data_IF_290016139057
#
_entry.id   IF_290016139057
#
_cell.length_a   1.000
_cell.length_b   1.000
_cell.length_c   1.000
_cell.angle_alpha   90.00
_cell.angle_beta   90.00
_cell.angle_gamma   90.00
#
_symmetry.space_group_name_H-M   'P 1'
#
loop_
_entity.id
_entity.type
_entity.pdbx_description
1 polymer ?
#
# COMPACT_ATOMS: atom_id res chain seq x y z
N UNK A 1 27.66 -18.36 35.93
CA UNK A 1 27.57 -19.32 34.82
C UNK A 1 25.71 -18.90 34.60
N UNK A 2 25.71 -18.41 32.89
CA UNK A 2 26.94 -18.16 31.58
C UNK A 2 26.80 -16.98 31.17
N UNK A 3 27.35 -16.42 30.82
CA UNK A 3 27.65 -15.70 29.65
C UNK A 3 27.22 -15.81 28.76
N UNK A 4 26.27 -15.02 27.82
CA UNK A 4 26.82 -14.60 26.25
C UNK A 4 25.89 -13.33 25.74
N UNK A 5 26.85 -12.73 25.10
CA UNK A 5 26.57 -11.93 24.18
C UNK A 5 25.98 -10.70 24.14
N UNK A 6 26.10 -9.70 24.22
CA UNK A 6 26.18 -8.39 23.60
C UNK A 6 26.65 -8.06 22.30
N UNK A 7 25.48 -7.65 21.12
CA UNK A 7 25.52 -8.19 19.50
C UNK A 7 25.54 -6.56 19.34
N UNK A 8 26.68 -6.13 19.14
CA UNK A 8 26.77 -4.53 19.14
C UNK A 8 25.85 -4.50 17.57
N UNK A 9 25.80 -3.08 17.33
CA UNK A 9 25.33 -2.55 16.41
C UNK A 9 26.42 -2.18 16.03
N UNK A 10 27.33 -3.16 15.05
CA UNK A 10 27.80 -2.41 13.60
C UNK A 10 27.24 -1.67 12.74
N UNK A 11 26.36 -1.03 12.42
CA UNK A 11 26.04 -0.12 11.37
C UNK A 11 26.60 -0.17 10.20
N UNK A 12 26.03 -0.75 9.47
CA UNK A 12 26.95 -0.90 8.02
C UNK A 12 27.25 0.54 7.13
N UNK A 13 27.39 1.51 7.94
CA UNK A 13 27.54 2.90 7.35
C UNK A 13 28.61 2.56 6.21
N UNK A 14 28.74 2.19 4.89
CA UNK A 14 29.49 1.63 3.85
C UNK A 14 28.40 1.74 2.02
N UNK A 15 27.63 2.56 2.51
CA UNK A 15 27.14 2.46 0.64
C UNK A 15 27.42 3.62 0.94
N UNK A 16 28.06 4.02 0.03
CA UNK A 16 29.19 5.34 -0.70
C UNK A 16 27.63 6.52 -1.03
N UNK A 17 28.06 7.23 -0.66
CA UNK A 17 27.32 8.52 -0.87
C UNK A 17 26.77 8.81 -2.30
N UNK A 18 27.66 7.86 -3.68
CA UNK A 18 27.43 7.54 -4.64
C UNK A 18 25.83 6.75 -5.23
N UNK A 19 25.44 5.68 -4.27
CA UNK A 19 24.46 5.21 -4.52
C UNK A 19 23.07 6.04 -4.67
N UNK A 20 22.95 7.02 -3.16
CA UNK A 20 21.85 7.93 -3.22
C UNK A 20 21.68 8.57 -3.76
N UNK A 21 22.88 9.55 -5.18
CA UNK A 21 22.78 10.46 -6.03
C UNK A 21 21.72 9.66 -6.99
N UNK A 22 21.71 8.53 -7.55
CA UNK A 22 21.88 7.76 -8.60
C UNK A 22 19.92 8.27 -9.21
N UNK A 23 19.19 8.09 -8.41
CA UNK A 23 17.67 8.21 -8.36
C UNK A 23 17.58 9.62 -9.26
N UNK A 24 18.06 11.23 -8.52
CA UNK A 24 18.14 12.34 -9.59
C UNK A 24 18.74 11.68 -11.06
N UNK A 25 19.88 11.10 -10.99
CA UNK A 25 20.27 11.20 -12.52
C UNK A 25 19.41 10.17 -13.30
N UNK A 26 18.47 9.66 -13.35
CA UNK A 26 17.72 8.65 -13.92
C UNK A 26 16.62 9.89 -14.15
N UNK A 27 16.06 10.67 -13.88
CA UNK A 27 14.90 11.49 -13.99
C UNK A 27 15.13 12.50 -15.23
N UNK A 28 14.31 12.52 -16.25
CA UNK A 28 14.02 13.74 -17.21
C UNK A 28 14.84 14.91 -16.64
N UNK A 29 15.51 16.00 -17.39
CA UNK A 29 16.05 17.27 -17.09
C UNK A 29 15.06 17.81 -16.69
N UNK A 30 13.83 17.62 -17.73
CA UNK A 30 12.52 18.98 -17.20
C UNK A 30 11.92 18.89 -15.64
N UNK A 31 12.44 17.34 -14.91
CA UNK A 31 11.36 16.98 -13.71
C UNK A 31 12.49 17.70 -12.41
N UNK A 32 13.68 17.23 -13.48
CA UNK A 32 15.03 18.09 -12.30
C UNK A 32 14.78 19.12 -12.54
N UNK A 33 15.03 19.85 -13.40
CA UNK A 33 14.85 21.99 -13.39
C UNK A 33 13.49 22.07 -12.10
N UNK A 34 12.20 21.62 -12.55
CA UNK A 34 11.06 22.04 -11.54
C UNK A 34 11.11 21.61 -10.20
N UNK A 35 12.35 20.30 -9.98
CA UNK A 35 12.70 20.09 -8.54
C UNK A 35 13.43 20.86 -8.03
N UNK A 36 14.17 21.51 -8.73
CA UNK A 36 15.90 22.73 -8.37
C UNK A 36 14.57 24.09 -8.35
N UNK A 37 14.41 24.59 -8.95
CA UNK A 37 13.32 25.72 -9.25
C UNK A 37 12.33 26.12 -7.94
N UNK A 38 11.64 25.31 -7.47
CA UNK A 38 10.61 24.62 -6.31
C UNK A 38 11.67 24.91 -4.79
N UNK A 39 13.16 24.47 -5.25
CA UNK A 39 13.83 23.99 -3.61
C UNK A 39 14.68 25.29 -3.39
N UNK A 40 15.12 26.19 -4.39
CA UNK A 40 16.59 26.72 -3.84
C UNK A 40 15.91 28.51 -3.87
N UNK A 41 16.78 29.00 -2.78
CA UNK A 41 16.71 30.26 -2.49
C UNK A 41 16.04 31.31 -3.77
N UNK A 42 15.37 32.00 -4.13
CA UNK A 42 15.02 33.11 -5.01
C UNK A 42 16.27 33.79 -5.16
N UNK A 43 16.60 33.53 -6.66
CA UNK A 43 17.90 34.37 -7.19
C UNK A 43 18.45 32.96 -7.68
N UNK A 44 18.47 31.90 -7.37
CA UNK A 44 19.45 31.23 -7.89
C UNK A 44 19.39 30.32 -9.24
N UNK A 45 20.13 30.44 -10.32
CA UNK A 45 19.56 30.04 -11.76
C UNK A 45 20.07 28.76 -12.19
N UNK A 46 20.01 28.28 -12.68
CA UNK A 46 20.83 26.46 -13.56
C UNK A 46 20.41 26.55 -14.69
N UNK A 47 21.57 25.82 -15.41
CA UNK A 47 21.56 25.28 -16.71
C UNK A 47 22.81 23.99 -16.83
N UNK A 48 21.46 23.25 -16.99
CA UNK A 48 22.16 21.58 -17.52
C UNK A 48 23.16 21.56 -19.01
N UNK A 49 24.17 21.54 -19.03
CA UNK A 49 24.87 21.31 -19.96
C UNK A 49 25.13 19.54 -20.37
N UNK A 50 24.60 18.98 -21.50
CA UNK A 50 25.67 17.47 -21.84
C UNK A 50 26.70 17.78 -22.09
N UNK A 51 27.58 16.99 -21.88
CA UNK A 51 29.13 17.01 -22.15
C UNK A 51 29.44 15.67 -22.09
N UNK A 52 30.07 15.40 -23.52
CA UNK A 52 30.70 13.94 -23.50
C UNK A 52 29.94 12.81 -22.63
N UNK A 53 28.54 12.51 -23.17
CA UNK A 53 27.41 11.60 -22.44
C UNK A 53 27.26 11.70 -20.93
N UNK A 54 27.78 12.95 -20.45
CA UNK A 54 27.36 12.99 -19.01
C UNK A 54 27.16 14.37 -19.10
N UNK A 55 25.84 14.66 -17.84
CA UNK A 55 25.32 15.52 -17.67
C UNK A 55 25.71 16.42 -16.64
N UNK A 56 26.26 17.82 -16.96
CA UNK A 56 27.17 18.85 -16.23
C UNK A 56 25.90 19.82 -15.52
N UNK A 57 25.88 19.91 -14.10
CA UNK A 57 24.88 20.89 -13.83
C UNK A 57 25.48 22.20 -13.46
N UNK A 58 25.42 23.37 -13.69
CA UNK A 58 25.82 24.70 -13.48
C UNK A 58 24.84 25.05 -12.81
N UNK A 59 25.15 26.35 -11.30
CA UNK A 59 24.54 27.12 -10.71
C UNK A 59 25.08 28.18 -10.17
N UNK A 60 24.39 29.34 -10.42
CA UNK A 60 24.75 30.78 -10.36
C UNK A 60 23.67 31.58 -8.96
N UNK A 61 24.22 32.53 -8.38
CA UNK A 61 23.56 33.07 -7.55
C UNK A 61 23.17 34.70 -7.82
N UNK A 62 22.28 35.56 -7.84
CA UNK A 62 21.86 36.73 -8.31
C UNK A 62 21.72 36.74 -10.26
N UNK A 63 21.49 37.98 -10.44
CA UNK A 63 21.02 37.91 -12.16
C UNK A 63 22.38 37.94 -12.95
N UNK A 64 23.34 37.62 -12.20
CA UNK A 64 24.83 37.00 -12.98
C UNK A 64 24.91 35.81 -14.19
N UNK A 65 24.92 36.26 -15.05
CA UNK A 65 25.19 35.46 -16.55
C UNK A 65 26.32 34.44 -16.28
N UNK A 66 27.14 34.14 -14.86
CA UNK A 66 28.08 33.58 -14.91
C UNK A 66 28.71 32.55 -13.93
N UNK A 67 28.91 31.32 -14.62
CA UNK A 67 29.13 30.01 -14.28
C UNK A 67 30.62 29.84 -13.62
N UNK A 68 30.26 28.69 -12.49
CA UNK A 68 31.72 28.19 -12.25
C UNK A 68 31.76 26.71 -12.92
N UNK A 69 32.91 26.67 -13.43
CA UNK A 69 33.06 25.20 -13.76
C UNK A 69 33.73 24.62 -12.62
N UNK A 70 33.27 23.35 -11.77
CA UNK A 70 34.17 23.02 -10.87
C UNK A 70 34.04 21.11 -11.27
N UNK A 71 35.62 21.52 -11.96
CA UNK A 71 35.67 19.52 -12.54
C UNK A 71 37.22 19.57 -12.12
N UNK A 72 37.69 18.86 -10.79
CA UNK A 72 38.48 18.99 -10.46
C UNK A 72 39.32 17.46 -11.20
N UNK A 73 40.34 17.62 -12.34
CA UNK A 73 41.00 17.00 -13.26
C UNK A 73 41.97 16.44 -12.27
N UNK A 74 41.85 14.98 -11.62
CA UNK A 74 42.91 14.42 -11.44
C UNK A 74 44.08 13.67 -12.42
N UNK A 75 44.12 14.01 -12.79
CA UNK A 75 44.77 14.26 -14.38
C UNK A 75 46.42 14.44 -14.16
N UNK A 76 47.51 14.37 -13.44
CA UNK A 76 48.54 14.18 -13.93
C UNK A 76 49.24 13.95 -14.96
N UNK A 77 50.14 14.56 -15.39
CA UNK A 77 50.62 14.34 -16.55
C UNK A 77 50.42 14.19 -18.50
N UNK A 78 50.53 14.93 -19.40
CA UNK A 78 50.75 14.63 -19.94
C UNK A 78 51.30 16.12 -21.10
N UNK A 79 52.58 16.22 -21.38
CA UNK A 79 53.24 17.36 -21.70
C UNK A 79 52.86 17.48 -22.85
N UNK A 80 51.91 18.31 -24.04
CA UNK A 80 51.71 17.91 -25.33
C UNK A 80 51.77 19.62 -26.02
N UNK A 81 52.88 19.84 -26.76
CA UNK A 81 53.24 20.74 -27.25
C UNK A 81 52.35 21.67 -27.87
N UNK A 82 51.11 21.09 -28.85
CA UNK A 82 50.14 21.84 -30.18
C UNK A 82 48.87 21.64 -29.43
N UNK A 83 48.37 22.10 -28.73
CA UNK A 83 47.41 22.14 -28.38
C UNK A 83 46.26 23.41 -27.59
N UNK A 84 46.72 24.78 -28.29
CA UNK A 84 46.07 26.06 -27.42
C UNK A 84 44.47 25.89 -28.16
N UNK A 85 43.30 25.12 -27.51
CA UNK A 85 42.42 25.47 -27.45
C UNK A 85 41.39 24.83 -26.41
N UNK A 86 41.01 25.79 -25.47
CA UNK A 86 40.01 25.74 -24.41
C UNK A 86 39.99 25.09 -22.89
N UNK A 87 40.90 25.86 -22.52
CA UNK A 87 41.41 25.53 -21.23
C UNK A 87 40.64 26.85 -20.25
N UNK A 88 39.68 27.90 -20.65
CA UNK A 88 38.69 28.94 -20.55
C UNK A 88 37.75 28.84 -19.21
N UNK A 89 37.94 27.80 -18.63
CA UNK A 89 36.74 27.43 -17.81
C UNK A 89 37.41 27.94 -15.75
N UNK A 90 38.18 28.84 -15.69
CA UNK A 90 38.33 29.32 -14.42
C UNK A 90 39.14 30.75 -14.56
N UNK A 91 38.26 31.74 -14.82
CA UNK A 91 38.83 33.56 -14.69
C UNK A 91 37.55 34.36 -14.92
N UNK A 92 37.02 34.00 -14.23
CA UNK A 92 36.15 35.52 -13.47
C UNK A 92 35.33 35.01 -12.71
N UNK A 93 36.29 35.40 -11.42
CA UNK A 93 36.03 35.61 -10.22
C UNK A 93 36.77 36.98 -9.55
N UNK A 94 38.09 37.40 -10.40
CA UNK A 94 38.99 38.13 -9.43
C UNK A 94 38.91 39.45 -9.60
N UNK A 95 37.67 39.68 -10.31
CA UNK A 95 37.13 41.32 -10.58
C UNK A 95 35.87 41.79 -10.34
N UNK A 96 34.96 40.73 -9.40
CA UNK A 96 33.81 41.36 -8.46
C UNK A 96 34.33 41.37 -7.20
N UNK A 97 34.93 43.02 -6.27
CA UNK A 97 35.56 43.12 -5.38
C UNK A 97 34.61 42.57 -4.00
N UNK A 98 33.25 42.25 -4.42
CA UNK A 98 31.99 42.28 -3.52
C UNK A 98 31.66 40.61 -3.48
N UNK A 99 31.94 40.00 -4.09
CA UNK A 99 31.79 38.46 -3.90
C UNK A 99 32.46 37.59 -2.69
N UNK A 100 32.07 38.24 -1.61
CA UNK A 100 32.51 37.39 -0.80
C UNK A 100 32.36 36.06 -0.10
N UNK A 101 31.04 35.90 -0.37
CA UNK A 101 30.44 34.23 -0.33
C UNK A 101 30.38 33.37 -1.65
N UNK A 102 31.62 32.94 -1.52
CA UNK A 102 31.73 31.52 -2.41
C UNK A 102 31.05 30.59 -1.59
N UNK A 103 30.04 30.05 -1.80
CA UNK A 103 29.45 28.83 -1.38
C UNK A 103 30.44 27.84 -1.37
N UNK A 104 30.85 26.89 -0.30
CA UNK A 104 31.38 25.72 -0.39
C UNK A 104 31.00 24.86 -1.15
N UNK A 105 31.55 23.88 -2.26
CA UNK A 105 31.00 22.51 -2.75
C UNK A 105 30.24 21.80 -1.82
N UNK A 106 30.89 21.52 -0.28
CA UNK A 106 30.02 20.45 0.53
C UNK A 106 28.65 21.32 1.39
N UNK A 107 28.93 22.82 1.47
CA UNK A 107 27.29 23.26 2.01
C UNK A 107 26.28 23.55 0.82
N UNK A 108 27.17 23.30 -1.19
CA UNK A 108 26.11 22.88 -1.62
C UNK A 108 25.49 21.71 -2.25
N UNK A 109 26.64 20.74 -1.77
CA UNK A 109 25.47 19.30 -1.31
C UNK A 109 24.93 19.29 -0.33
N UNK A 110 25.19 19.50 0.95
CA UNK A 110 24.28 19.44 1.76
C UNK A 110 23.18 20.40 1.74
N UNK A 111 23.01 21.31 1.14
CA UNK A 111 21.80 22.38 0.92
C UNK A 111 20.74 20.98 -0.27
N UNK A 112 21.55 20.49 -1.19
CA UNK A 112 21.21 19.59 -2.21
C UNK A 112 20.40 18.26 -1.39
N UNK A 113 21.04 18.00 -0.61
CA UNK A 113 20.49 16.85 0.38
C UNK A 113 19.29 17.33 1.46
N UNK A 114 19.54 18.28 1.63
CA UNK A 114 18.41 18.92 3.06
C UNK A 114 17.03 19.71 1.82
N UNK A 115 17.44 19.81 0.80
CA UNK A 115 16.25 19.67 0.05
C UNK A 115 15.77 18.31 -0.72
N UNK A 116 16.70 18.04 -1.36
CA UNK A 116 15.60 16.48 -1.28
C UNK A 116 15.39 15.98 -0.42
N UNK A 117 15.77 15.98 0.97
CA UNK A 117 14.74 15.53 2.15
C UNK A 117 13.78 16.03 1.99
N UNK A 118 13.56 17.80 2.38
CA UNK A 118 12.44 17.87 2.33
C UNK A 118 11.56 17.96 1.38
N UNK A 119 11.53 17.96 -0.44
CA UNK A 119 10.89 17.73 -1.38
C UNK A 119 11.02 16.02 -1.36
N UNK A 120 11.34 15.28 -0.68
CA UNK A 120 11.39 14.00 -0.46
C UNK A 120 9.99 13.84 0.71
N UNK A 121 10.38 14.34 1.62
CA UNK A 121 8.86 14.87 2.49
C UNK A 121 7.63 15.06 2.15
N UNK A 122 7.77 16.33 1.26
CA UNK A 122 6.37 16.73 0.79
C UNK A 122 6.04 15.97 -0.43
N UNK A 123 6.91 15.61 -1.23
CA UNK A 123 6.39 14.69 -2.12
C UNK A 123 5.58 13.32 -1.36
N UNK A 124 6.13 12.99 -0.49
CA UNK A 124 5.90 11.60 0.13
C UNK A 124 4.52 11.87 0.73
N UNK A 125 4.32 13.10 1.31
CA UNK A 125 3.08 13.13 1.72
C UNK A 125 2.18 13.74 0.53
N UNK A 126 2.43 14.06 -0.47
CA UNK A 126 1.43 14.63 -1.61
C UNK A 126 1.32 13.21 -2.27
N UNK A 127 2.11 12.37 -2.53
CA UNK A 127 2.07 10.62 -2.48
C UNK A 127 1.31 9.69 -2.54
N UNK A 128 1.21 9.61 -0.78
CA UNK A 128 0.15 8.91 -0.02
C UNK A 128 -0.89 9.81 0.70
N UNK A 129 -1.14 10.94 0.21
CA UNK A 129 -2.32 11.77 0.92
C UNK A 129 -3.14 12.08 -0.01
N UNK A 130 -3.04 12.55 -1.70
CA UNK A 130 -3.36 13.12 -2.42
C UNK A 130 -4.02 11.45 -3.85
N UNK A 131 -2.99 10.39 -3.37
CA UNK A 131 -3.28 9.78 -4.70
C UNK A 131 -4.40 8.66 -3.94
N UNK A 132 -4.68 7.64 -5.24
CA UNK A 132 -5.84 6.77 -4.83
C UNK A 132 -4.73 5.34 -5.01
N UNK A 133 -4.78 4.01 -3.93
CA UNK A 133 -3.70 2.99 -4.11
C UNK A 133 -4.88 2.17 -4.27
N UNK A 134 -4.82 1.48 -5.32
CA UNK A 134 -5.52 0.17 -5.72
C UNK A 134 -4.56 -0.92 -5.60
N UNK A 135 -5.08 -1.77 -4.36
CA UNK A 135 -4.53 -2.90 -4.01
C UNK A 135 -5.85 -4.24 -4.75
N UNK A 136 -4.92 -5.15 -5.27
CA UNK A 136 -5.61 -6.47 -6.08
C UNK A 136 -5.58 -7.59 -4.59
N UNK A 137 -6.64 -8.23 -4.79
CA UNK A 137 -6.40 -9.68 -3.43
C UNK A 137 -7.37 -10.60 -4.74
N UNK A 138 -6.45 -11.67 -5.06
CA UNK A 138 -7.14 -12.76 -6.01
C UNK A 138 -7.07 -13.92 -5.25
N UNK A 139 -7.73 -14.79 -5.70
CA UNK A 139 -8.35 -16.18 -5.14
C UNK A 139 -7.50 -17.24 -5.64
N UNK A 140 -6.26 -16.99 -6.78
CA UNK A 140 -5.19 -17.61 -7.16
C UNK A 140 -4.07 -17.74 -6.12
N UNK A 141 -3.69 -19.18 -6.11
CA UNK A 141 -2.10 -19.54 -5.05
C UNK A 141 -1.36 -18.97 -5.64
N UNK A 142 -0.86 -17.71 -4.75
CA UNK A 142 0.80 -17.32 -4.41
C UNK A 142 1.66 -17.88 -3.77
N UNK A 143 2.78 -18.53 -4.61
CA UNK A 143 4.40 -19.24 -4.10
C UNK A 143 5.32 -17.97 -3.56
N UNK A 144 6.24 -18.35 -2.33
CA UNK A 144 5.61 -19.65 -1.77
C UNK A 144 4.48 -19.80 -0.45
N UNK A 145 4.25 -18.53 -0.34
CA UNK A 145 3.02 -18.76 1.14
C UNK A 145 1.76 -17.93 0.17
N UNK A 146 0.60 -18.81 0.46
CA UNK A 146 -0.41 -18.50 -0.45
C UNK A 146 -1.32 -17.20 0.13
N UNK A 147 -1.51 -17.73 1.62
CA UNK A 147 -2.40 -17.53 2.60
C UNK A 147 -2.19 -16.29 2.82
N UNK A 148 -0.63 -15.27 3.79
CA UNK A 148 -0.61 -14.32 3.87
C UNK A 148 0.90 -13.74 3.22
N UNK A 149 0.63 -13.74 1.96
CA UNK A 149 1.22 -12.96 0.75
C UNK A 149 1.51 -11.68 0.88
N UNK A 150 3.02 -11.10 1.23
CA UNK A 150 3.04 -10.37 1.17
C UNK A 150 2.72 -9.15 -0.19
N UNK A 151 2.91 -10.17 -1.37
CA UNK A 151 2.83 -9.57 -2.90
C UNK A 151 1.42 -8.79 -3.33
N UNK A 152 0.22 -8.94 -2.09
CA UNK A 152 -0.90 -8.39 -2.19
C UNK A 152 -1.04 -6.74 -2.46
N UNK A 153 0.23 -6.11 -1.68
CA UNK A 153 0.74 -4.96 -1.67
C UNK A 153 1.72 -4.75 -2.83
N UNK A 154 2.30 -5.12 -3.25
CA UNK A 154 3.15 -4.99 -4.58
C UNK A 154 4.62 -4.45 -4.05
N UNK A 155 5.07 -3.77 -4.64
CA UNK A 155 6.36 -2.82 -3.72
C UNK A 155 6.12 -2.41 -2.34
N UNK A 156 5.18 -1.97 -1.46
CA UNK A 156 4.82 -1.70 -0.61
C UNK A 156 4.70 -2.48 0.67
N UNK A 157 4.79 -4.05 -0.15
CA UNK A 157 4.84 -5.29 1.00
C UNK A 157 6.30 -6.02 1.19
N UNK A 158 7.75 -5.67 0.84
CA UNK A 158 8.33 -5.80 0.88
C UNK A 158 8.95 -4.94 2.37
N UNK A 159 9.51 -5.86 3.16
CA UNK A 159 9.80 -5.62 4.76
C UNK A 159 10.25 -3.88 5.08
N UNK A 160 11.14 -3.48 4.31
CA UNK A 160 11.66 -2.34 4.12
C UNK A 160 10.38 -0.94 3.53
N UNK A 161 9.86 -1.52 3.19
CA UNK A 161 8.55 -0.60 2.84
C UNK A 161 7.37 -0.22 3.59
N UNK A 162 6.84 -1.72 4.24
CA UNK A 162 5.40 -2.02 4.89
C UNK A 162 5.29 -0.98 5.45
N UNK A 163 6.14 -0.10 6.13
CA UNK A 163 5.80 1.29 7.40
C UNK A 163 5.25 2.19 6.76
N UNK A 164 5.33 2.34 5.09
CA UNK A 164 4.88 3.25 4.41
C UNK A 164 3.14 3.26 3.87
N UNK A 165 3.19 2.26 4.09
CA UNK A 165 1.62 1.71 4.32
C UNK A 165 0.77 2.55 5.22
N UNK A 166 1.51 3.30 5.96
CA UNK A 166 0.67 4.29 7.25
C UNK A 166 0.80 5.74 6.71
N UNK A 167 0.97 5.91 5.93
CA UNK A 167 0.56 7.23 5.07
C UNK A 167 -0.66 6.99 3.87
N UNK A 168 -0.90 5.95 3.64
CA UNK A 168 -2.28 6.29 2.73
C UNK A 168 -3.02 6.62 3.39
N UNK A 169 -3.99 7.13 2.80
CA UNK A 169 -5.16 8.09 2.75
C UNK A 169 -6.44 7.55 2.04
N UNK A 170 -5.91 6.86 0.95
CA UNK A 170 -7.33 6.61 0.06
C UNK A 170 -6.60 5.21 -0.53
N UNK A 171 -7.49 3.88 -0.07
CA UNK A 171 -7.35 2.69 -0.48
C UNK A 171 -8.90 2.15 -1.58
N UNK A 172 -8.23 2.01 -2.86
CA UNK A 172 -9.01 0.82 -3.38
C UNK A 172 -8.81 -0.35 -3.61
N UNK A 173 -9.49 -1.60 -3.06
CA UNK A 173 -9.54 -2.69 -2.74
C UNK A 173 -10.41 -3.52 -3.59
N UNK A 174 -9.41 -4.08 -4.64
CA UNK A 174 -10.18 -5.22 -5.78
C UNK A 174 -10.42 -6.29 -4.88
N UNK A 175 -11.08 -7.09 -4.95
CA UNK A 175 -11.16 -8.38 -4.39
C UNK A 175 -11.66 -8.94 -5.75
N UNK A 176 -11.17 -10.26 -6.07
CA UNK A 176 -10.99 -10.92 -7.58
C UNK A 176 -11.40 -12.03 -6.93
N UNK A 177 -12.55 -13.14 -7.74
CA UNK A 177 -12.91 -14.43 -7.49
C UNK A 177 -12.69 -15.02 -8.75
N UNK A 178 -11.37 -15.64 -9.01
CA UNK A 178 -11.18 -16.44 -9.90
C UNK A 178 -11.45 -17.94 -9.94
N UNK A 179 -11.77 -18.51 -8.32
CA UNK A 179 -11.87 -20.09 -8.11
C UNK A 179 -12.96 -20.28 -7.15
N UNK A 180 -14.36 -20.46 -7.63
CA UNK A 180 -15.53 -20.64 -6.65
C UNK A 180 -14.81 -22.61 -6.32
N UNK A 181 -13.82 -22.29 -5.37
CA UNK A 181 -13.79 -23.21 -4.85
C UNK A 181 -13.51 -23.11 -3.13
N UNK A 182 -13.83 -23.69 -2.19
CA UNK A 182 -13.47 -23.92 -0.83
C UNK A 182 -12.48 -23.14 -0.50
N UNK A 183 -11.41 -24.03 -1.30
CA UNK A 183 -10.16 -23.27 -0.51
C UNK A 183 -9.54 -21.91 -1.62
N UNK A 184 -10.22 -21.63 -2.71
CA UNK A 184 -10.37 -20.33 -3.15
C UNK A 184 -10.91 -19.20 -2.40
N UNK A 185 -11.97 -19.75 -1.84
CA UNK A 185 -12.32 -18.55 -1.00
C UNK A 185 -11.48 -18.64 0.60
N UNK A 186 -11.31 -19.60 1.02
CA UNK A 186 -10.40 -19.95 2.04
C UNK A 186 -9.06 -18.63 2.00
N UNK A 187 -8.49 -18.86 1.19
CA UNK A 187 -7.04 -17.74 0.56
C UNK A 187 -7.46 -16.55 0.00
N UNK A 188 -8.74 -15.76 -0.36
CA UNK A 188 -9.33 -14.92 -0.50
C UNK A 188 -9.78 -14.19 0.95
N UNK A 189 -10.33 -14.83 1.58
CA UNK A 189 -10.95 -14.16 2.97
C UNK A 189 -9.23 -14.35 3.97
N UNK A 190 -8.24 -15.38 4.14
CA UNK A 190 -6.88 -15.37 4.70
C UNK A 190 -6.37 -14.20 3.98
N UNK A 191 -6.11 -13.41 3.04
CA UNK A 191 -5.86 -12.72 2.37
C UNK A 191 -6.03 -11.29 2.75
N UNK A 192 -7.38 -11.47 2.83
CA UNK A 192 -8.26 -10.03 3.04
C UNK A 192 -8.18 -10.18 4.71
N UNK A 193 -7.81 -10.75 5.32
CA UNK A 193 -7.50 -10.69 6.63
C UNK A 193 -6.11 -10.27 6.79
N UNK A 194 -5.36 -10.96 6.12
CA UNK A 194 -3.63 -10.20 6.36
C UNK A 194 -3.60 -8.73 5.89
N UNK A 195 -4.89 -8.51 4.46
CA UNK A 195 -4.62 -7.03 4.57
C UNK A 195 -4.79 -6.19 5.44
N UNK A 196 -6.20 -6.60 6.33
CA UNK A 196 -6.69 -5.85 7.73
C UNK A 196 -5.18 -5.75 8.52
N UNK A 197 -4.85 -7.05 8.84
CA UNK A 197 -3.99 -6.86 10.09
C UNK A 197 -2.89 -6.44 9.82
N UNK A 198 -2.44 -6.26 8.37
CA UNK A 198 -1.26 -4.98 8.20
C UNK A 198 -1.40 -3.99 8.28
N UNK A 199 -2.51 -3.17 7.60
CA UNK A 199 -3.35 -2.16 7.86
C UNK A 199 -3.57 -1.59 9.26
N UNK A 200 -3.77 -2.34 10.16
CA UNK A 200 -4.00 -1.78 11.68
C UNK A 200 -2.68 -2.32 12.13
N UNK A 201 -1.79 -3.27 12.19
CA UNK A 201 -0.27 -2.35 12.44
C UNK A 201 0.04 -0.87 12.07
N UNK A 202 0.43 -1.21 10.91
CA UNK A 202 1.59 0.07 10.96
C UNK A 202 0.35 1.31 10.15
N UNK A 203 -0.98 1.15 10.10
CA UNK A 203 -1.59 2.31 9.44
C UNK A 203 -2.47 2.85 10.96
N UNK A 204 -2.16 2.34 12.12
CA UNK A 204 -3.13 2.74 13.34
C UNK A 204 -2.03 4.65 13.84
N UNK A 205 -2.87 5.00 14.45
CA UNK A 205 -2.37 6.73 15.09
C UNK A 205 -1.83 5.82 16.47
N UNK A 206 -1.70 6.50 17.45
CA UNK A 206 -1.03 6.19 18.83
C UNK A 206 -2.10 5.21 19.35
N UNK A 207 -3.44 6.03 19.26
CA UNK A 207 -4.97 5.45 19.55
C UNK A 207 -5.06 4.14 18.94
N UNK A 208 -4.69 3.68 17.59
CA UNK A 208 -5.13 2.45 17.23
C UNK A 208 -6.58 2.87 15.93
N UNK A 209 -6.47 4.57 15.63
CA UNK A 209 -7.37 4.44 14.77
C UNK A 209 -7.06 4.73 13.39
N UNK A 210 -7.39 4.05 12.38
CA UNK A 210 -7.01 3.81 10.81
C UNK A 210 -6.85 5.57 10.67
N UNK A 211 -5.57 5.50 10.11
CA UNK A 211 -5.53 6.94 8.84
C UNK A 211 -6.39 7.13 7.94
N UNK A 212 -6.70 6.25 7.52
CA UNK A 212 -7.07 5.90 6.80
C UNK A 212 -8.68 6.17 6.08
N UNK A 213 -8.92 7.97 4.96
CA UNK A 213 -9.80 8.62 5.00
C UNK A 213 -10.98 7.82 4.28
N UNK A 214 -10.33 7.48 2.73
CA UNK A 214 -11.02 6.45 2.65
C UNK A 214 -10.69 5.12 1.82
N UNK A 215 -11.77 4.21 1.82
CA UNK A 215 -11.70 2.82 1.34
C UNK A 215 -13.27 2.60 0.42
N UNK A 216 -12.78 2.18 -0.88
CA UNK A 216 -13.33 1.69 -1.74
C UNK A 216 -12.83 0.29 -2.09
N UNK A 217 -14.20 -0.54 -2.04
CA UNK A 217 -14.14 -1.98 -2.10
C UNK A 217 -14.84 -2.77 -3.37
N UNK A 218 -14.36 -3.19 -4.38
CA UNK A 218 -14.70 -3.70 -5.35
C UNK A 218 -15.12 -5.26 -5.13
N UNK A 219 -15.95 -6.63 -5.30
CA UNK A 219 -15.68 -7.67 -6.18
C UNK A 219 -16.02 -7.56 -7.35
N UNK A 220 -15.23 -8.27 -7.98
CA UNK A 220 -15.41 -8.93 -9.63
C UNK A 220 -14.77 -10.69 -9.57
N UNK A 221 -15.85 -11.03 -10.25
CA UNK A 221 -15.58 -12.73 -10.54
C UNK A 221 -15.57 -12.46 -12.08
N UNK A 222 -14.11 -13.32 -12.41
CA UNK A 222 -13.29 -13.14 -13.43
C UNK A 222 -13.97 -14.08 -14.26
N UNK A 223 -15.09 -14.95 -13.87
CA UNK A 223 -15.77 -15.98 -15.00
C UNK A 223 -16.46 -14.92 -15.68
N UNK A 224 -17.21 -13.92 -15.24
CA UNK A 224 -18.23 -13.19 -15.79
C UNK A 224 -17.41 -12.72 -17.34
N UNK A 225 -17.32 -13.25 -18.34
CA UNK A 225 -16.77 -12.57 -19.74
C UNK A 225 -16.99 -11.00 -19.74
N UNK A 226 -17.96 -10.27 -19.25
CA UNK A 226 -18.69 -9.16 -19.06
C UNK A 226 -17.91 -8.06 -17.97
N UNK A 227 -16.95 -9.05 -16.95
CA UNK A 227 -15.87 -8.28 -16.02
C UNK A 227 -14.51 -7.79 -16.75
N UNK A 228 -14.23 -7.79 -18.01
CA UNK A 228 -12.64 -7.55 -18.21
C UNK A 228 -12.46 -6.10 -18.84
N UNK A 229 -13.49 -5.68 -18.90
CA UNK A 229 -13.52 -4.15 -19.00
C UNK A 229 -14.58 -3.45 -17.98
N UNK A 230 -13.74 -2.52 -17.04
CA UNK A 230 -14.04 -1.31 -16.49
C UNK A 230 -13.05 -0.89 -15.73
N UNK A 231 -12.54 0.14 -15.51
CA UNK A 231 -12.79 0.81 -14.27
C UNK A 231 -14.31 1.43 -14.97
N UNK A 232 -14.76 1.99 -13.71
CA UNK A 232 -15.90 2.71 -13.58
C UNK A 232 -15.68 4.08 -13.94
N UNK A 233 -16.20 3.88 -15.58
CA UNK A 233 -16.07 5.26 -16.07
C UNK A 233 -17.48 5.98 -15.45
N UNK A 234 -17.28 7.01 -14.73
CA UNK A 234 -18.09 7.91 -13.86
C UNK A 234 -19.47 7.62 -14.70
N UNK A 235 -20.12 7.07 -13.63
CA UNK A 235 -21.69 7.24 -14.15
C UNK A 235 -22.76 5.95 -14.51
N UNK A 236 -21.79 4.45 -15.09
CA UNK A 236 -22.36 3.32 -15.19
C UNK A 236 -22.78 2.87 -14.48
N UNK A 237 -24.83 2.41 -13.86
CA UNK A 237 -25.04 1.60 -13.30
C UNK A 237 -24.73 0.18 -12.76
N UNK A 238 -23.90 0.38 -11.78
CA UNK A 238 -23.30 -1.03 -11.41
C UNK A 238 -24.23 -1.62 -10.71
N UNK A 239 -25.68 -1.30 -10.58
CA UNK A 239 -26.13 -1.86 -9.45
C UNK A 239 -27.12 -3.02 -10.25
N UNK A 240 -27.08 -3.02 -11.40
CA UNK A 240 -27.88 -3.91 -12.75
C UNK A 240 -27.34 -5.00 -13.16
N UNK A 241 -25.77 -4.83 -13.24
CA UNK A 241 -24.96 -6.01 -13.58
C UNK A 241 -24.91 -7.01 -12.31
N UNK A 242 -25.16 -6.94 -11.44
CA UNK A 242 -25.16 -7.75 -10.37
C UNK A 242 -26.58 -8.91 -9.44
N UNK A 243 -27.42 -8.56 -10.17
CA UNK A 243 -28.74 -9.13 -10.41
C UNK A 243 -28.64 -10.29 -10.85
N UNK A 244 -27.72 -10.56 -12.25
CA UNK A 244 -27.42 -11.61 -12.99
C UNK A 244 -26.60 -12.86 -12.13
N UNK A 245 -25.99 -11.99 -11.43
CA UNK A 245 -24.66 -12.74 -10.52
C UNK A 245 -25.10 -13.32 -8.85
N UNK A 246 -26.73 -13.03 -8.55
CA UNK A 246 -26.92 -13.93 -7.54
C UNK A 246 -27.23 -15.27 -7.77
N UNK A 247 -26.49 -15.86 -8.49
CA UNK A 247 -26.39 -17.30 -8.24
C UNK A 247 -26.48 -17.16 -6.23
N UNK A 248 -27.11 -17.82 -5.74
CA UNK A 248 -26.93 -18.21 -4.21
C UNK A 248 -25.99 -18.69 -3.84
N UNK A 249 -25.29 -19.36 -4.43
CA UNK A 249 -23.85 -20.16 -4.34
C UNK A 249 -22.73 -19.22 -3.63
N UNK A 250 -22.66 -18.37 -4.34
CA UNK A 250 -21.29 -16.95 -4.31
C UNK A 250 -22.04 -16.09 -3.27
N UNK A 251 -22.89 -15.75 -3.06
CA UNK A 251 -23.34 -14.72 -1.85
C UNK A 251 -22.98 -14.67 -0.75
N UNK A 252 -22.99 -15.81 -0.62
CA UNK A 252 -22.59 -16.20 0.85
C UNK A 252 -21.09 -16.26 0.91
N UNK A 253 -20.46 -16.86 0.12
CA UNK A 253 -18.92 -17.11 0.02
C UNK A 253 -18.78 -15.39 0.09
N UNK A 254 -19.24 -14.46 -0.49
CA UNK A 254 -18.58 -12.79 -0.22
C UNK A 254 -18.78 -12.33 1.13
N UNK A 255 -19.91 -12.82 1.88
CA UNK A 255 -20.35 -12.28 3.79
C UNK A 255 -18.84 -13.18 4.26
N UNK A 256 -18.89 -13.63 3.95
CA UNK A 256 -17.14 -14.65 5.05
C UNK A 256 -16.12 -13.78 4.25
N UNK A 257 -16.17 -13.82 2.93
CA UNK A 257 -14.70 -13.39 2.20
C UNK A 257 -14.51 -12.00 3.04
N UNK A 258 -15.42 -10.88 2.96
CA UNK A 258 -15.63 -9.66 3.18
C UNK A 258 -15.33 -9.32 4.49
N UNK A 259 -15.77 -10.55 5.15
CA UNK A 259 -16.28 -10.09 7.05
C UNK A 259 -14.43 -9.53 7.65
N UNK A 260 -13.24 -10.03 7.21
CA UNK A 260 -12.22 -9.65 7.96
C UNK A 260 -12.17 -7.99 7.84
N UNK A 261 -13.27 -7.43 7.13
CA UNK A 261 -13.07 -5.88 6.75
C UNK A 261 -13.79 -5.34 8.30
N UNK A 262 -14.68 -5.72 8.77
CA UNK A 262 -15.66 -5.36 9.91
C UNK A 262 -14.58 -4.88 10.59
N UNK A 263 -13.19 -5.55 10.87
CA UNK A 263 -12.37 -4.97 11.86
C UNK A 263 -11.46 -4.05 11.99
N UNK A 264 -11.76 -3.38 10.57
CA UNK A 264 -11.48 -1.43 10.17
C UNK A 264 -12.35 -0.95 11.04
N UNK A 265 -12.08 0.49 11.22
CA UNK A 265 -13.09 1.12 12.16
C UNK A 265 -12.66 2.94 11.93
N UNK A 266 -13.06 3.54 11.84
CA UNK A 266 -12.81 5.26 11.96
C UNK A 266 -12.71 5.79 10.76
N UNK A 267 -13.13 4.93 9.46
CA UNK A 267 -13.08 5.34 7.86
C UNK A 267 -14.00 6.21 7.68
N UNK A 268 -13.86 7.25 7.28
CA UNK A 268 -15.00 8.45 7.00
C UNK A 268 -15.63 7.82 5.28
N UNK A 269 -14.85 7.90 4.39
CA UNK A 269 -15.41 7.44 3.21
C UNK A 269 -15.18 6.15 2.90
N UNK A 270 -16.32 5.11 3.36
CA UNK A 270 -16.38 3.63 2.78
C UNK A 270 -17.48 3.63 2.08
N UNK A 271 -17.22 3.20 0.91
CA UNK A 271 -17.99 2.41 -0.18
C UNK A 271 -17.66 0.74 -0.77
N UNK A 272 -18.86 -0.28 -0.39
CA UNK A 272 -18.70 -1.51 -0.71
C UNK A 272 -19.59 -2.03 -2.09
N UNK A 273 -18.85 -2.31 -3.23
CA UNK A 273 -19.30 -2.74 -4.19
C UNK A 273 -19.74 -4.43 -4.35
N UNK A 274 -20.55 -4.61 -5.02
CA UNK A 274 -21.19 -5.86 -5.27
C UNK A 274 -20.60 -7.34 -4.69
N UNK A 275 -21.36 -6.64 -3.08
CA UNK A 275 -21.91 -8.16 -2.10
C UNK A 275 -23.66 -7.17 -2.47
N UNK A 276 -24.18 -8.28 -1.61
CA UNK A 276 -25.86 -7.98 -1.39
C UNK A 276 -25.58 -6.61 -0.83
N UNK A 277 -27.32 -5.83 -1.20
CA UNK A 277 -27.28 -4.27 -0.53
C UNK A 277 -27.13 -4.29 0.79
N UNK A 278 -27.90 -5.20 1.74
CA UNK A 278 -28.08 -4.92 2.83
C UNK A 278 -26.49 -5.70 3.66
N UNK A 279 -26.11 -6.51 3.37
CA UNK A 279 -24.85 -6.78 3.34
C UNK A 279 -24.00 -5.21 3.70
N UNK A 280 -23.74 -4.56 2.42
CA UNK A 280 -22.71 -3.99 2.18
C UNK A 280 -23.06 -2.55 3.00
N UNK A 281 -24.35 -2.02 3.35
CA UNK A 281 -24.94 -1.37 4.74
C UNK A 281 -24.81 -1.76 6.11
N UNK A 282 -24.55 -3.21 6.03
CA UNK A 282 -24.17 -3.49 7.22
C UNK A 282 -22.21 -3.28 7.65
N UNK A 283 -21.89 -4.10 6.44
CA UNK A 283 -20.26 -3.88 7.05
C UNK A 283 -19.67 -1.76 6.86
N UNK A 284 -20.83 -1.26 5.99
CA UNK A 284 -19.79 0.51 5.74
C UNK A 284 -20.36 0.65 6.92
N UNK A 285 -21.37 0.78 7.62
CA UNK A 285 -21.80 1.02 9.33
C UNK A 285 -20.89 0.41 10.04
N UNK A 286 -20.71 -0.53 10.13
CA UNK A 286 -19.38 -1.44 10.94
C UNK A 286 -17.99 -0.59 11.10
N UNK A 287 -17.59 -0.51 9.39
CA UNK A 287 -16.23 0.47 9.43
C UNK A 287 -16.04 1.91 9.78
N UNK A 288 -17.54 2.47 9.47
CA UNK A 288 -17.62 3.68 9.70
C UNK A 288 -17.49 3.84 11.60
N UNK A 289 -17.72 2.90 12.16
CA UNK A 289 -17.95 2.82 13.56
C UNK A 289 -19.37 2.82 14.16
N UNK A 290 -20.17 3.02 13.47
CA UNK A 290 -21.86 3.08 13.94
C UNK A 290 -21.88 1.59 13.55
N UNK A 291 -23.82 1.71 14.62
CA UNK A 291 -24.28 0.36 14.56
C UNK A 291 -23.97 -0.50 15.88
N UNK A 292 -23.13 -0.58 16.04
CA UNK A 292 -22.88 -0.87 17.79
C UNK A 292 -22.00 -2.55 17.82
N UNK A 293 -21.74 -3.21 18.53
CA UNK A 293 -21.04 -3.99 18.25
C UNK A 293 -21.69 -5.24 17.37
N UNK A 294 -20.69 -5.91 17.50
CA UNK A 294 -20.79 -7.29 16.23
C UNK A 294 -20.73 -7.95 17.03
N UNK A 295 -21.81 -9.01 17.18
CA UNK A 295 -21.61 -10.31 17.98
C UNK A 295 -21.24 -11.60 17.18
N UNK A 296 -20.39 -12.30 18.20
CA UNK A 296 -19.44 -13.60 17.02
C UNK A 296 -20.76 -15.01 17.34
N UNK A 297 -21.16 -15.44 15.92
CA UNK A 297 -21.96 -16.76 16.57
C UNK A 297 -21.58 -18.11 17.16
N UNK A 298 -22.52 -18.04 17.90
CA UNK A 298 -22.13 -19.34 18.96
C UNK A 298 -22.67 -20.63 17.49
N UNK A 299 -21.82 -21.58 17.59
CA UNK A 299 -21.69 -22.80 16.87
C UNK A 299 -21.77 -23.85 17.65
N UNK A 300 -22.79 -24.76 17.44
CA UNK A 300 -22.94 -25.95 18.05
C UNK A 300 -21.82 -26.77 17.67
N UNK A 301 -21.39 -27.57 18.95
CA UNK A 301 -20.50 -28.48 18.75
C UNK A 301 -20.96 -29.88 18.81
N UNK A 302 -20.07 -31.14 17.91
CA UNK A 302 -20.74 -32.15 17.82
C UNK A 302 -19.50 -33.18 18.47
N UNK A 303 -19.68 -34.32 18.92
CA UNK A 303 -19.07 -35.12 19.12
C UNK A 303 -18.73 -36.10 18.29
N UNK A 304 -17.79 -35.83 17.36
CA UNK A 304 -17.42 -37.16 16.36
C UNK A 304 -16.34 -38.19 16.67
N UNK A 305 -16.32 -39.23 16.29
CA UNK A 305 -15.56 -40.07 16.46
C UNK A 305 -14.66 -40.45 15.54
N UNK A 306 -13.43 -39.62 15.61
CA UNK A 306 -11.74 -39.42 14.81
C UNK A 306 -11.56 -40.85 15.27
N UNK A 307 -10.43 -41.25 14.16
CA UNK A 307 -8.71 -42.14 14.21
C UNK A 307 -7.90 -41.16 14.21
N UNK A 308 -7.29 -41.69 15.49
CA UNK A 308 -6.02 -40.61 15.66
C UNK A 308 -5.18 -41.11 15.04
N UNK A 309 -3.52 -40.38 14.12
CA UNK A 309 -2.71 -40.67 13.73
C UNK A 309 -1.96 -41.97 14.42
N UNK A 310 -1.54 -42.97 13.90
CA UNK A 310 -0.71 -43.69 14.47
C UNK A 310 -1.69 -44.91 15.10
N UNK A 311 -2.80 -44.57 16.15
CA UNK A 311 -3.48 -45.03 17.26
C UNK A 311 -4.39 -45.66 16.33
N UNK A 312 -4.83 -46.97 16.61
CA UNK A 312 -5.87 -48.13 15.84
C UNK A 312 -7.02 -47.76 16.60
N UNK A 313 -7.56 -46.97 17.89
CA UNK A 313 -8.61 -46.52 18.79
C UNK A 313 -8.88 -45.53 18.35
N UNK A 314 -10.07 -45.40 17.76
CA UNK A 314 -11.08 -44.27 17.92
C UNK A 314 -11.72 -43.13 18.74
N UNK A 315 -11.08 -42.02 19.10
CA UNK A 315 -11.16 -41.07 19.98
C UNK A 315 -12.24 -40.48 19.69
N UNK A 316 -13.00 -40.19 20.61
CA UNK A 316 -14.48 -39.03 21.13
C UNK A 316 -14.17 -37.52 20.64
N UNK A 317 -13.91 -37.04 19.54
CA UNK A 317 -13.51 -35.35 19.34
C UNK A 317 -14.66 -34.41 19.44
N UNK A 318 -14.84 -33.61 20.30
CA UNK A 318 -15.25 -32.13 19.75
C UNK A 318 -14.84 -31.39 18.64
N UNK A 319 -16.00 -31.20 17.85
CA UNK A 319 -15.70 -30.55 16.64
C UNK A 319 -17.25 -29.38 16.35
N UNK A 320 -16.41 -27.91 16.40
CA UNK A 320 -17.54 -27.27 15.83
C UNK A 320 -18.08 -27.76 14.23
N UNK A 321 -19.63 -27.62 14.51
CA UNK A 321 -20.59 -27.54 13.31
C UNK A 321 -20.34 -26.88 12.22
N UNK A 322 -19.47 -25.38 12.37
CA UNK A 322 -19.36 -24.64 11.29
C UNK A 322 -18.72 -25.13 10.59
N UNK A 323 -18.43 -24.64 9.22
CA UNK A 323 -17.94 -25.22 8.41
C UNK A 323 -16.99 -24.02 7.75
N UNK A 324 -16.34 -24.32 7.04
CA UNK A 324 -15.18 -23.20 6.96
C UNK A 324 -14.81 -22.32 6.24
N UNK A 325 -16.19 -22.21 5.45
CA UNK A 325 -16.12 -20.87 4.96
C UNK A 325 -17.87 -20.03 5.32
N UNK A 326 -18.70 -20.63 6.59
CA UNK A 326 -19.23 -19.86 7.01
C UNK A 326 -18.84 -18.45 8.09
N UNK A 327 -19.66 -17.50 8.10
CA UNK A 327 -19.38 -16.25 8.40
C UNK A 327 -19.40 -16.19 9.88
N UNK A 328 -18.21 -15.76 10.72
CA UNK A 328 -18.22 -15.90 12.28
C UNK A 328 -19.05 -15.09 12.83
N UNK A 329 -19.52 -13.74 12.18
CA UNK A 329 -20.71 -12.96 13.10
C UNK A 329 -21.74 -12.86 12.63
N UNK A 330 -22.68 -12.76 13.44
CA UNK A 330 -24.11 -12.31 13.38
C UNK A 330 -24.93 -11.41 12.39
N UNK A 331 -24.64 -10.91 11.13
CA UNK A 331 -24.81 -9.76 10.51
C UNK A 331 -26.31 -9.84 10.12
N UNK A 332 -27.22 -10.97 10.83
CA UNK A 332 -28.80 -11.03 10.61
C UNK A 332 -29.56 -10.05 11.94
N UNK A 333 -28.66 -10.12 12.96
CA UNK A 333 -28.66 -9.55 14.31
C UNK A 333 -28.27 -7.81 14.40
N UNK A 334 -27.82 -7.56 13.56
CA UNK A 334 -26.73 -6.38 13.21
C UNK A 334 -27.71 -5.89 12.47
N UNK A 335 -28.24 -6.38 11.35
CA UNK A 335 -28.63 -5.45 10.42
C UNK A 335 -30.50 -5.22 11.16
N UNK A 336 -30.79 -6.13 12.06
CA UNK A 336 -31.83 -6.07 12.72
C UNK A 336 -31.63 -4.83 13.72
N UNK A 337 -31.17 -4.50 14.47
CA UNK A 337 -30.60 -3.77 15.18
C UNK A 337 -30.23 -2.12 14.71
N UNK A 338 -29.89 -2.58 13.32
CA UNK A 338 -30.11 -0.99 12.66
C UNK A 338 -30.91 -0.19 11.79
N UNK A 339 -32.27 -1.50 11.66
CA UNK A 339 -32.96 -0.95 11.14
C UNK A 339 -33.03 -1.07 9.22
N UNK A 340 -31.90 -2.37 9.32
CA UNK A 340 -31.72 -2.99 7.84
C UNK A 340 -32.45 -3.79 7.16
N UNK A 341 -33.24 -3.62 6.23
CA UNK A 341 -33.95 -4.17 5.49
C UNK A 341 -33.77 -5.81 5.33
N UNK A 342 -34.23 -6.71 5.34
CA UNK A 342 -32.95 -8.36 5.07
C UNK A 342 -34.31 -8.71 4.29
N UNK A 343 -33.66 -9.02 2.74
CA UNK A 343 -34.31 -10.09 1.97
C UNK A 343 -35.06 -11.22 2.36
N UNK A 344 -36.08 -11.41 1.89
CA UNK A 344 -37.17 -13.03 1.82
C UNK A 344 -36.23 -14.18 2.47
N UNK A 345 -34.96 -14.23 1.48
CA UNK A 345 -34.72 -15.19 1.14
C UNK A 345 -32.80 -15.74 2.08
N UNK A 346 -32.99 -14.40 2.88
CA UNK A 346 -31.54 -14.44 4.03
C UNK A 346 -30.78 -15.26 4.78
N UNK A 347 -31.75 -16.42 4.53
CA UNK A 347 -31.40 -17.28 5.34
C UNK A 347 -30.62 -18.58 4.52
N UNK A 348 -31.16 -18.47 3.41
CA UNK A 348 -29.93 -19.23 2.38
C UNK A 348 -28.65 -18.65 2.41
N UNK A 349 -28.78 -17.38 2.29
CA UNK A 349 -27.45 -16.34 2.28
C UNK A 349 -26.58 -16.44 3.53
N UNK A 350 -26.92 -16.52 4.18
CA UNK A 350 -26.46 -16.60 5.83
C UNK A 350 -27.22 -17.69 6.23
N UNK A 351 -25.95 -19.12 6.57
CA UNK A 351 -26.83 -19.82 7.47
C UNK A 351 -26.57 -19.55 8.89
N UNK A 352 -27.73 -20.04 9.69
CA UNK A 352 -27.67 -19.61 10.88
C UNK A 352 -27.67 -21.32 11.64
N UNK A 353 -26.92 -21.04 12.64
CA UNK A 353 -26.85 -21.96 13.32
C UNK A 353 -28.13 -23.05 13.79
N UNK A 354 -28.23 -24.08 13.77
CA UNK A 354 -30.13 -24.45 14.14
C UNK A 354 -29.98 -25.57 15.42
N UNK A 355 -30.74 -24.47 15.90
CA UNK A 355 -30.43 -24.53 17.74
C UNK A 355 -31.40 -26.33 17.39
N UNK A 356 -30.27 -27.36 17.57
CA UNK A 356 -30.76 -28.66 18.01
C UNK A 356 -31.69 -28.52 19.23
N UNK A 357 -32.73 -29.26 19.17
CA UNK A 357 -33.91 -29.13 20.36
C UNK A 357 -34.38 -28.22 21.26
N UNK A 358 -35.29 -27.04 20.51
CA UNK A 358 -36.68 -26.73 21.41
C UNK A 358 -37.73 -28.01 21.17
N UNK A 359 -37.46 -28.89 21.44
CA UNK A 359 -38.30 -30.01 22.01
C UNK A 359 -39.25 -29.18 23.11
#
# INVERSE_FOLDING_TARGET
MADYNAIGELVIADSSLDDRASFLEELPPELLHRIFEYTLPHGITFSFRRADNDWAVLAARGNHTQWVIGKKSSSRYYPSRYGRLYNDACTVCESAPDCKETISQEEMQMGLLLVNKAFAKEARAIVFANNTFCVHITSDAHHPVSMKSPLIFGPLGLPHRIHLLRDLRHIELTLTINEVTSWGTTRLRARTQHFVDILREHSGDTNKQSLLTQLRVYIRDSRSPSSRCCRPRSGFDVSRRWEKLQDRTVSHRLVFVLEPLASLQGIQDIAVYGAPEWFQRCLEMRIRGQGGDLKTLDWPTKVVRRQQKGYRRKVEVEVCTRQGWQPIFDWKRFAACNNISLPEDVHKLVPTPQKEGSE
#
